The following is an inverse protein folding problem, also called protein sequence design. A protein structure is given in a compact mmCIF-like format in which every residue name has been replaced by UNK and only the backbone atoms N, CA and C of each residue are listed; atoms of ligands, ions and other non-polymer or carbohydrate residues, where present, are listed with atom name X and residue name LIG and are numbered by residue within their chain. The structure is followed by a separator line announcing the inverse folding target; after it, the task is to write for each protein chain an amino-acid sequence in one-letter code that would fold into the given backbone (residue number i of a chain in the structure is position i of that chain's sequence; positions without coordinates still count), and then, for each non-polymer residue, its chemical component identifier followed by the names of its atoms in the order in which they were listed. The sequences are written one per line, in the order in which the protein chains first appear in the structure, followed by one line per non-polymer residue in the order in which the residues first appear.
data_IF_793702381163
#
_entry.id   IF_793702381163
#
_cell.length_a   1.000
_cell.length_b   1.000
_cell.length_c   1.000
_cell.angle_alpha   90.00
_cell.angle_beta   90.00
_cell.angle_gamma   90.00
#
_symmetry.space_group_name_H-M   'P 1'
#
loop_
_entity.id
_entity.type
_entity.pdbx_description
1 polymer ?
#
# COMPACT_ATOMS: atom_id res chain seq x y z
N UNK A 1 -41.82 14.01 46.14
CA UNK A 1 -41.36 14.81 44.93
C UNK A 1 -40.40 14.28 43.87
N UNK A 2 -41.16 14.45 42.54
CA UNK A 2 -40.15 13.61 41.48
C UNK A 2 -40.03 14.90 40.53
N UNK A 3 -38.64 15.27 40.58
CA UNK A 3 -38.16 16.54 39.43
C UNK A 3 -38.45 15.78 38.24
N UNK A 4 -38.92 16.65 37.21
CA UNK A 4 -39.01 16.26 35.58
C UNK A 4 -37.52 17.22 34.99
N UNK A 5 -36.88 16.42 34.78
CA UNK A 5 -35.54 17.03 33.78
C UNK A 5 -36.23 17.33 32.45
N UNK A 6 -36.51 18.16 31.82
CA UNK A 6 -36.96 18.22 30.49
C UNK A 6 -35.78 18.70 29.38
N UNK A 7 -34.88 18.12 28.73
CA UNK A 7 -33.98 18.39 27.88
C UNK A 7 -34.10 19.12 26.92
N UNK A 8 -34.35 20.26 26.50
CA UNK A 8 -34.71 20.95 24.79
C UNK A 8 -32.88 21.01 25.24
N UNK A 9 -32.96 20.46 23.28
CA UNK A 9 -31.87 21.00 22.21
C UNK A 9 -30.97 20.76 22.88
N UNK A 10 -30.07 19.68 22.61
CA UNK A 10 -28.37 19.45 23.07
C UNK A 10 -27.53 19.95 21.75
N UNK A 11 -27.34 21.33 21.77
CA UNK A 11 -25.92 21.63 21.33
C UNK A 11 -24.79 20.62 21.53
N UNK A 12 -24.09 20.66 20.07
CA UNK A 12 -23.09 19.38 20.34
C UNK A 12 -21.54 19.86 21.27
N UNK A 13 -22.14 20.48 21.74
CA UNK A 13 -20.75 21.27 22.72
C UNK A 13 -20.61 21.07 24.58
N UNK A 14 -21.71 19.88 24.42
CA UNK A 14 -22.02 19.00 25.95
C UNK A 14 -21.89 18.03 25.85
N UNK A 15 -21.36 17.15 25.17
CA UNK A 15 -20.88 15.88 25.40
C UNK A 15 -19.81 15.70 26.80
N UNK A 16 -20.65 15.46 27.81
CA UNK A 16 -19.74 15.35 29.28
C UNK A 16 -19.20 13.90 28.97
N UNK A 17 -18.11 13.44 28.91
CA UNK A 17 -17.48 12.43 29.04
C UNK A 17 -17.68 12.08 30.31
N UNK A 18 -17.91 11.12 30.39
CA UNK A 18 -18.32 10.45 32.53
C UNK A 18 -16.62 10.09 33.15
N UNK A 19 -16.18 11.39 33.53
CA UNK A 19 -15.47 12.11 33.66
C UNK A 19 -14.63 11.80 34.99
N UNK A 20 -15.92 11.33 36.02
CA UNK A 20 -15.46 11.18 37.39
C UNK A 20 -16.34 9.66 37.89
N UNK A 21 -15.92 9.08 38.87
CA UNK A 21 -16.18 8.11 39.60
C UNK A 21 -17.76 7.97 40.07
N UNK A 22 -17.93 9.53 40.44
CA UNK A 22 -19.41 9.67 40.72
C UNK A 22 -20.24 9.92 39.91
N UNK A 23 -20.11 10.22 38.82
CA UNK A 23 -20.95 10.40 37.59
C UNK A 23 -21.60 9.20 37.25
N UNK A 24 -20.38 8.17 36.70
CA UNK A 24 -20.45 6.73 37.14
C UNK A 24 -20.77 6.01 37.84
N UNK A 25 -21.18 6.29 39.11
CA UNK A 25 -21.92 5.40 40.05
C UNK A 25 -23.70 6.17 40.21
N UNK A 26 -23.08 7.27 39.74
CA UNK A 26 -25.03 7.74 39.63
C UNK A 26 -25.86 7.16 38.24
N UNK A 27 -24.84 6.79 37.36
CA UNK A 27 -25.59 6.12 36.10
C UNK A 27 -25.33 4.51 36.48
N UNK A 28 -24.77 4.06 37.09
CA UNK A 28 -24.94 2.57 37.57
C UNK A 28 -25.80 2.11 38.13
N UNK A 29 -26.35 3.13 39.33
CA UNK A 29 -27.48 3.09 40.46
C UNK A 29 -28.39 3.45 39.06
N UNK A 30 -28.66 4.13 38.56
CA UNK A 30 -30.11 4.15 37.68
C UNK A 30 -30.31 3.25 36.98
N UNK A 31 -28.94 2.73 36.45
CA UNK A 31 -29.61 1.44 35.36
C UNK A 31 -29.54 0.02 36.37
N UNK A 32 -29.11 0.32 37.46
CA UNK A 32 -29.80 -1.09 38.81
C UNK A 32 -30.90 -1.08 39.03
N UNK A 33 -31.73 -0.01 39.38
CA UNK A 33 -32.80 0.53 39.40
C UNK A 33 -33.89 0.20 38.31
N UNK A 34 -33.12 0.72 37.01
CA UNK A 34 -33.82 -0.13 36.19
C UNK A 34 -34.06 -1.49 35.59
N UNK A 35 -33.07 -2.43 36.55
CA UNK A 35 -32.90 -3.90 36.18
C UNK A 35 -32.21 -4.57 35.61
N UNK A 36 -31.27 -3.38 35.20
CA UNK A 36 -30.41 -4.26 33.88
C UNK A 36 -28.56 -4.57 35.24
N UNK A 37 -28.19 -5.75 34.57
CA UNK A 37 -27.28 -6.32 34.91
C UNK A 37 -26.04 -5.45 34.82
N UNK A 38 -25.03 -5.09 36.24
CA UNK A 38 -24.06 -4.62 36.35
C UNK A 38 -22.61 -5.17 36.32
N UNK A 39 -22.90 -6.50 36.65
CA UNK A 39 -21.69 -7.58 37.07
C UNK A 39 -21.67 -7.77 38.69
N UNK A 40 -20.64 -8.41 38.67
CA UNK A 40 -20.51 -8.73 40.13
C UNK A 40 -19.83 -7.81 41.25
N UNK A 41 -19.67 -6.80 40.20
CA UNK A 41 -19.06 -5.36 41.61
C UNK A 41 -20.25 -4.31 41.61
N UNK A 42 -21.25 -4.53 40.83
CA UNK A 42 -22.52 -3.05 40.84
C UNK A 42 -21.98 -2.23 40.57
N UNK A 43 -22.49 -1.16 41.83
CA UNK A 43 -22.12 0.07 41.77
C UNK A 43 -20.77 0.35 42.19
N UNK A 44 -19.94 0.75 41.32
CA UNK A 44 -18.37 0.66 41.93
C UNK A 44 -17.88 1.81 41.11
N UNK A 45 -18.53 2.67 40.15
CA UNK A 45 -18.04 3.79 39.82
C UNK A 45 -16.88 3.72 38.68
N UNK A 46 -16.93 2.79 37.81
CA UNK A 46 -15.73 2.09 37.09
C UNK A 46 -17.06 1.84 35.82
N UNK A 47 -16.37 2.84 34.56
CA UNK A 47 -17.26 2.52 33.14
C UNK A 47 -16.55 0.93 32.55
N UNK A 48 -17.33 -0.04 33.35
CA UNK A 48 -16.93 -1.31 32.65
C UNK A 48 -17.47 -1.39 31.46
N UNK A 49 -17.33 -3.25 31.59
CA UNK A 49 -18.00 -3.95 30.02
C UNK A 49 -19.42 -3.93 30.33
N UNK A 50 -19.65 -4.50 31.59
CA UNK A 50 -21.18 -4.93 32.25
C UNK A 50 -22.30 -3.43 31.97
N UNK A 51 -21.53 -2.49 32.19
CA UNK A 51 -22.23 -0.71 32.86
C UNK A 51 -21.97 -0.56 31.50
N UNK A 52 -21.23 -0.36 30.39
CA UNK A 52 -21.50 0.17 28.88
C UNK A 52 -22.38 -0.72 28.12
N UNK A 53 -22.96 -2.65 28.28
CA UNK A 53 -24.24 -3.09 28.08
C UNK A 53 -25.04 -2.84 28.37
N UNK A 54 -25.60 -2.13 29.52
CA UNK A 54 -26.68 -1.74 30.18
C UNK A 54 -26.86 -0.47 29.82
N UNK A 55 -26.01 0.09 29.55
CA UNK A 55 -26.33 1.78 29.17
C UNK A 55 -26.86 1.25 27.54
N UNK A 56 -26.42 0.33 26.78
CA UNK A 56 -26.60 0.14 25.63
C UNK A 56 -28.43 -0.71 24.92
N UNK A 57 -28.54 -0.94 26.21
CA UNK A 57 -29.64 -2.01 26.50
C UNK A 57 -30.81 -1.15 27.24
N UNK A 58 -30.06 0.03 27.96
CA UNK A 58 -31.58 1.02 28.49
C UNK A 58 -31.71 2.01 27.35
N UNK A 59 -30.73 2.66 26.57
CA UNK A 59 -31.24 3.24 25.48
C UNK A 59 -31.71 2.11 24.47
N UNK A 60 -31.70 1.24 23.78
CA UNK A 60 -32.68 0.47 23.05
C UNK A 60 -34.39 0.12 23.61
N UNK A 61 -34.48 0.18 25.14
CA UNK A 61 -35.87 0.09 25.25
C UNK A 61 -36.64 1.91 25.80
N UNK A 62 -35.74 2.91 25.94
CA UNK A 62 -36.14 4.03 25.63
C UNK A 62 -36.84 4.90 24.42
N UNK A 63 -36.35 4.09 23.15
CA UNK A 63 -36.45 4.46 21.52
C UNK A 63 -38.29 3.87 21.22
N UNK A 64 -38.58 3.40 22.16
CA UNK A 64 -39.89 2.71 21.47
C UNK A 64 -40.09 1.51 21.02
N UNK A 65 -40.86 0.57 21.75
CA UNK A 65 -41.43 -0.79 20.93
C UNK A 65 -42.46 -0.54 20.58
N UNK A 66 -42.51 -0.67 19.21
CA UNK A 66 -44.21 -1.00 17.94
C UNK A 66 -43.47 -2.18 17.58
N UNK A 67 -44.12 -3.39 17.43
CA UNK A 67 -43.42 -4.83 17.06
C UNK A 67 -43.19 -4.83 15.30
N UNK A 68 -42.07 -4.06 15.61
CA UNK A 68 -41.55 -4.23 13.60
C UNK A 68 -42.68 -6.23 13.17
N UNK A 69 -43.58 -6.36 12.46
CA UNK A 69 -43.47 -7.45 11.96
C UNK A 69 -42.40 -8.27 11.78
N UNK A 70 -42.24 -9.26 12.51
CA UNK A 70 -40.57 -9.78 12.01
C UNK A 70 -40.16 -9.65 10.33
N UNK A 71 -39.36 -8.82 9.98
CA UNK A 71 -38.68 -9.18 8.81
C UNK A 71 -38.37 -10.56 9.40
N UNK A 72 -38.48 -11.87 8.46
CA UNK A 72 -38.11 -12.82 8.53
C UNK A 72 -36.39 -12.33 7.77
N UNK A 73 -35.49 -11.77 8.78
CA UNK A 73 -34.25 -12.17 8.62
C UNK A 73 -34.27 -13.37 9.28
N UNK A 74 -33.49 -14.17 8.32
CA UNK A 74 -33.44 -15.38 8.85
C UNK A 74 -32.68 -15.67 10.27
N UNK A 75 -33.01 -16.67 11.10
CA UNK A 75 -31.51 -16.08 12.15
C UNK A 75 -30.11 -16.26 11.02
N UNK A 76 -29.50 -15.62 11.02
CA UNK A 76 -27.97 -15.63 10.86
C UNK A 76 -27.57 -16.05 11.89
N UNK A 77 -27.71 -16.66 12.99
CA UNK A 77 -26.92 -18.10 13.23
C UNK A 77 -26.38 -18.07 11.80
N UNK A 78 -24.84 -17.60 11.78
CA UNK A 78 -24.54 -18.07 10.51
C UNK A 78 -24.45 -19.87 10.16
N UNK A 79 -25.24 -20.41 9.20
CA UNK A 79 -25.53 -21.71 9.01
C UNK A 79 -23.94 -22.32 9.93
N UNK A 80 -23.91 -23.45 10.88
CA UNK A 80 -22.61 -24.19 10.97
C UNK A 80 -22.34 -24.54 9.50
N UNK A 81 -21.32 -23.71 9.19
CA UNK A 81 -20.84 -23.74 8.04
C UNK A 81 -20.40 -22.69 7.04
N UNK A 82 -20.84 -21.19 7.36
CA UNK A 82 -20.64 -19.83 6.76
C UNK A 82 -18.95 -19.98 7.42
N UNK A 83 -18.05 -19.60 6.09
CA UNK A 83 -16.96 -19.43 6.28
C UNK A 83 -16.39 -17.86 6.83
N UNK A 84 -15.20 -17.38 7.41
CA UNK A 84 -15.06 -16.52 7.90
C UNK A 84 -15.01 -15.36 7.45
N UNK A 85 -14.39 -15.56 6.01
CA UNK A 85 -14.83 -14.91 4.99
C UNK A 85 -16.18 -14.20 4.26
N UNK A 86 -17.25 -14.59 4.56
CA UNK A 86 -17.88 -14.24 4.39
C UNK A 86 -18.66 -13.35 5.43
N UNK A 87 -18.81 -13.68 6.45
CA UNK A 87 -18.60 -13.26 7.69
C UNK A 87 -18.12 -11.62 7.53
N UNK A 88 -17.07 -11.71 7.10
CA UNK A 88 -16.23 -10.31 6.98
C UNK A 88 -17.04 -9.57 6.09
N UNK A 89 -17.00 -10.36 4.85
CA UNK A 89 -17.67 -10.02 3.37
C UNK A 89 -18.76 -8.76 3.68
N UNK A 90 -19.58 -9.22 4.72
CA UNK A 90 -21.32 -9.11 5.04
C UNK A 90 -21.46 -7.77 5.83
N UNK A 91 -20.13 -7.90 6.91
CA UNK A 91 -20.38 -6.67 8.04
C UNK A 91 -19.62 -6.02 7.56
N UNK A 92 -18.52 -5.87 6.79
CA UNK A 92 -17.55 -4.84 6.23
C UNK A 92 -17.13 -4.34 4.89
N UNK A 93 -17.51 -5.18 3.96
CA UNK A 93 -17.74 -4.97 2.76
C UNK A 93 -17.44 -4.04 1.94
N UNK A 94 -18.72 -3.25 2.20
CA UNK A 94 -18.75 -1.38 2.09
C UNK A 94 -17.93 -0.38 2.75
N UNK A 95 -16.57 -1.08 3.48
CA UNK A 95 -15.90 -0.05 4.52
C UNK A 95 -14.84 0.48 3.06
N UNK A 96 -15.06 1.65 3.62
CA UNK A 96 -13.66 2.63 2.63
C UNK A 96 -13.03 3.47 3.65
N UNK A 97 -11.66 3.95 3.28
CA UNK A 97 -11.09 4.51 3.69
C UNK A 97 -10.36 5.74 2.68
N UNK A 98 -10.07 7.08 3.38
CA UNK A 98 -9.62 7.96 2.85
C UNK A 98 -8.12 8.47 3.00
N UNK A 99 -8.14 7.98 4.62
CA UNK A 99 -6.76 8.05 5.09
C UNK A 99 -6.08 7.14 6.43
N UNK A 100 -4.98 7.18 6.49
CA UNK A 100 -4.02 6.25 7.42
C UNK A 100 -5.41 6.19 9.03
N UNK A 101 -5.51 7.28 9.29
CA UNK A 101 -6.50 7.52 10.64
C UNK A 101 -7.80 6.56 10.18
N UNK A 102 -8.67 6.77 9.52
CA UNK A 102 -9.51 6.22 9.21
C UNK A 102 -9.77 4.27 8.91
N UNK A 103 -8.19 3.96 8.31
CA UNK A 103 -7.64 2.75 8.72
C UNK A 103 -7.46 2.59 9.63
N UNK A 104 -6.80 2.87 10.65
CA UNK A 104 -6.21 2.89 11.88
C UNK A 104 -7.07 2.57 13.05
N UNK A 105 -8.20 3.69 12.78
CA UNK A 105 -9.29 3.42 13.71
C UNK A 105 -10.25 2.57 13.75
N UNK A 106 -10.43 1.38 12.05
CA UNK A 106 -11.07 0.33 11.84
C UNK A 106 -10.44 -0.64 12.44
N UNK A 107 -8.88 -0.85 12.44
CA UNK A 107 -7.96 -1.73 13.48
C UNK A 107 -8.64 -1.88 14.78
N UNK A 108 -7.98 -1.01 15.34
CA UNK A 108 -8.26 -0.28 16.64
C UNK A 108 -9.58 -0.91 17.41
N UNK A 109 -10.76 -0.35 17.02
CA UNK A 109 -12.06 -0.96 16.67
C UNK A 109 -12.51 -2.67 17.18
N UNK A 110 -11.87 -3.27 15.96
CA UNK A 110 -12.09 -4.83 15.72
C UNK A 110 -10.84 -5.20 16.74
N UNK A 111 -10.10 -4.94 17.08
CA UNK A 111 -8.41 -5.58 17.87
C UNK A 111 -8.31 -5.18 18.77
N UNK A 112 -8.13 -3.88 18.56
CA UNK A 112 -7.45 -3.01 20.25
C UNK A 112 -6.32 -2.84 19.58
N UNK A 113 -6.04 -2.76 18.89
CA UNK A 113 -4.93 -2.43 18.01
C UNK A 113 -4.87 -1.50 16.80
N UNK A 114 -3.88 -0.65 16.37
CA UNK A 114 -3.95 -0.04 14.92
C UNK A 114 -3.46 -1.10 13.75
N UNK A 115 -3.38 -0.82 12.94
CA UNK A 115 -2.91 -1.70 11.46
C UNK A 115 -1.75 -2.47 11.32
N UNK A 116 -0.88 -1.66 11.75
CA UNK A 116 0.91 -2.31 12.04
C UNK A 116 1.06 -3.30 13.18
N UNK A 117 0.48 -2.48 14.00
CA UNK A 117 0.78 -3.27 15.42
C UNK A 117 -0.18 -4.60 15.43
N UNK A 118 -1.42 -4.42 14.78
CA UNK A 118 -2.11 -6.14 14.83
C UNK A 118 -1.47 -6.67 13.54
N UNK A 119 -0.88 -6.40 12.53
CA UNK A 119 -0.26 -6.74 11.76
C UNK A 119 1.07 -7.79 11.90
N UNK A 120 1.63 -6.95 12.21
CA UNK A 120 3.04 -7.61 13.38
C UNK A 120 2.72 -8.61 14.43
N UNK A 121 1.76 -8.44 15.66
CA UNK A 121 1.67 -9.41 16.08
C UNK A 121 0.94 -10.54 15.94
N UNK A 122 -0.36 -10.33 15.01
CA UNK A 122 -1.07 -11.75 14.41
C UNK A 122 -0.88 -12.00 12.84
N UNK A 123 -0.52 -11.37 12.37
CA UNK A 123 0.06 -12.03 10.89
C UNK A 123 1.36 -12.14 10.20
N UNK A 124 2.06 -11.41 10.97
CA UNK A 124 3.61 -11.42 10.57
C UNK A 124 4.38 -12.29 10.71
N UNK A 125 5.12 -12.77 9.59
CA UNK A 125 5.96 -14.27 9.83
C UNK A 125 5.01 -15.60 10.24
N UNK A 126 3.77 -15.65 10.06
CA UNK A 126 2.80 -16.38 10.35
C UNK A 126 2.18 -17.12 8.83
N UNK A 127 1.83 -18.50 9.15
CA UNK A 127 0.92 -18.95 7.83
C UNK A 127 1.27 -18.33 6.39
N UNK A 128 0.97 -17.71 5.29
CA UNK A 128 1.21 -17.34 3.96
C UNK A 128 2.07 -16.19 4.29
N UNK A 129 2.46 -15.33 5.82
CA UNK A 129 3.35 -14.72 5.52
C UNK A 129 4.43 -14.90 6.32
N UNK A 130 4.51 -16.46 6.68
CA UNK A 130 5.85 -16.73 7.24
C UNK A 130 7.15 -17.21 6.55
N UNK A 131 7.46 -17.88 6.26
CA UNK A 131 8.72 -18.76 5.84
C UNK A 131 8.30 -19.86 5.62
N UNK A 132 8.00 -20.39 3.82
CA UNK A 132 7.29 -21.16 3.53
C UNK A 132 7.85 -21.58 2.21
N UNK A 133 8.06 -22.70 1.94
CA UNK A 133 7.62 -23.07 0.42
C UNK A 133 6.30 -23.05 -0.38
N UNK A 134 6.27 -22.34 -1.27
CA UNK A 134 4.47 -22.02 -2.12
C UNK A 134 4.80 -22.39 -3.59
N UNK A 135 4.46 -23.41 -3.80
CA UNK A 135 4.10 -24.25 -5.04
C UNK A 135 5.87 -24.13 -5.48
N UNK A 136 6.70 -25.27 -4.88
CA UNK A 136 8.11 -25.35 -5.48
C UNK A 136 9.17 -24.16 -5.00
N UNK A 137 8.75 -22.42 -4.76
CA UNK A 137 9.51 -21.93 -4.22
C UNK A 137 9.30 -21.45 -2.72
N UNK A 138 10.51 -21.19 -2.35
CA UNK A 138 11.30 -21.30 -0.64
C UNK A 138 10.37 -19.45 -0.70
N UNK A 139 10.07 -18.93 -0.12
CA UNK A 139 9.93 -17.33 0.28
C UNK A 139 10.35 -16.96 1.99
N UNK A 140 11.07 -16.24 2.27
CA UNK A 140 11.11 -15.63 3.44
C UNK A 140 9.78 -15.25 4.08
N UNK A 141 9.65 -15.33 5.42
CA UNK A 141 8.85 -14.53 6.31
C UNK A 141 8.60 -13.05 5.61
N UNK A 142 7.51 -12.22 6.03
CA UNK A 142 7.63 -10.92 5.78
C UNK A 142 6.56 -10.49 7.28
N UNK A 143 7.06 -9.20 7.79
CA UNK A 143 6.39 -8.49 8.83
C UNK A 143 6.53 -7.51 8.62
N UNK A 144 5.82 -6.24 9.28
CA UNK A 144 6.30 -5.22 10.10
C UNK A 144 7.47 -5.02 11.01
N UNK A 145 9.28 -4.24 10.73
CA UNK A 145 10.08 -4.81 11.56
C UNK A 145 9.85 -4.45 12.78
N UNK A 146 10.43 -5.29 14.56
CA UNK A 146 9.98 -4.69 15.78
C UNK A 146 11.14 -3.57 15.56
N UNK A 147 12.47 -3.48 15.03
CA UNK A 147 13.34 -2.65 15.39
C UNK A 147 12.75 -1.41 14.50
N UNK A 148 12.79 0.14 15.00
CA UNK A 148 12.28 1.11 14.42
C UNK A 148 11.09 1.27 14.10
N UNK A 149 9.83 0.84 14.56
CA UNK A 149 8.75 0.24 14.67
C UNK A 149 8.03 1.32 14.87
N UNK A 150 8.06 2.76 15.32
CA UNK A 150 7.52 3.94 15.11
C UNK A 150 7.90 4.54 13.88
N UNK A 151 8.72 4.44 13.39
CA UNK A 151 9.20 5.26 12.15
C UNK A 151 8.39 4.66 10.97
N UNK A 152 8.06 2.97 11.19
CA UNK A 152 7.22 1.97 10.21
C UNK A 152 6.19 2.33 10.11
N UNK A 153 5.43 2.37 11.54
CA UNK A 153 3.98 3.45 11.37
C UNK A 153 4.13 4.54 11.15
N UNK A 154 4.68 5.55 10.90
CA UNK A 154 4.55 7.16 10.55
C UNK A 154 4.52 6.78 9.05
N UNK A 155 5.87 5.92 8.36
CA UNK A 155 5.99 5.37 7.29
C UNK A 155 4.71 5.11 6.38
N UNK A 156 3.61 4.36 7.05
CA UNK A 156 2.49 3.33 6.86
C UNK A 156 1.39 4.74 6.36
N UNK A 157 1.46 5.63 8.07
CA UNK A 157 0.73 6.92 8.07
C UNK A 157 0.66 7.97 6.90
N UNK A 158 2.31 8.07 6.11
CA UNK A 158 2.59 8.89 5.14
C UNK A 158 1.89 8.13 3.91
N UNK A 159 2.47 7.03 3.13
CA UNK A 159 1.58 5.83 2.38
C UNK A 159 0.12 6.34 2.18
N UNK A 160 -0.32 5.97 3.22
CA UNK A 160 -1.82 5.87 3.32
C UNK A 160 -2.71 7.09 3.59
N UNK A 161 -1.93 8.48 3.92
CA UNK A 161 -2.86 9.99 3.82
C UNK A 161 -2.34 10.59 2.06
N UNK A 162 -1.87 9.54 1.83
CA UNK A 162 -1.79 9.84 -0.24
C UNK A 162 -2.50 8.50 -1.00
N UNK A 163 -3.84 8.09 -0.34
CA UNK A 163 -4.42 7.21 -1.26
C UNK A 163 -4.93 8.05 -2.55
N UNK A 164 -5.65 9.02 -2.73
CA UNK A 164 -5.69 10.21 -3.66
C UNK A 164 -4.18 9.96 -4.55
N UNK A 165 -3.12 10.23 -4.15
CA UNK A 165 -2.45 10.38 -5.66
C UNK A 165 -2.09 8.79 -6.09
N UNK A 166 -2.04 7.52 -4.97
CA UNK A 166 -2.09 6.05 -5.38
C UNK A 166 -3.09 5.77 -5.99
N UNK A 167 -4.20 5.95 -5.95
CA UNK A 167 -5.57 5.21 -6.75
C UNK A 167 -6.00 6.39 -7.62
N UNK A 168 -6.14 7.57 -7.70
CA UNK A 168 -6.81 8.38 -8.33
C UNK A 168 -5.42 9.28 -9.65
N UNK A 169 -4.40 9.47 -8.89
CA UNK A 169 -3.53 10.23 -9.84
C UNK A 169 -3.19 11.87 -9.29
N UNK A 170 -4.39 12.01 -8.35
CA UNK A 170 -4.87 13.50 -8.33
C UNK A 170 -4.87 13.66 -6.60
N UNK A 171 -4.27 14.81 -6.49
CA UNK A 171 -4.86 15.17 -4.39
C UNK A 171 -6.65 15.05 -4.69
N UNK A 172 -6.87 14.68 -3.39
CA UNK A 172 -8.64 14.99 -3.42
C UNK A 172 -9.17 14.82 -2.39
N UNK A 173 -10.94 14.39 -1.83
CA UNK A 173 -11.34 13.61 -1.41
C UNK A 173 -12.00 12.16 -1.76
N UNK A 174 -10.70 11.19 -1.88
CA UNK A 174 -10.98 10.19 -2.56
C UNK A 174 -11.01 9.06 -1.64
N UNK A 175 -11.94 8.12 -2.16
CA UNK A 175 -11.36 6.62 -0.73
C UNK A 175 -11.73 5.64 -1.70
N UNK A 176 -10.88 4.39 -0.94
CA UNK A 176 -10.98 3.27 -1.32
C UNK A 176 -11.38 2.42 -0.35
N UNK A 177 -12.18 1.20 -1.12
CA UNK A 177 -12.55 0.16 -0.33
C UNK A 177 -11.33 -0.91 0.86
N UNK A 178 -11.90 -1.71 1.16
CA UNK A 178 -11.06 -2.34 2.57
C UNK A 178 -10.51 -3.68 1.78
N UNK A 179 -10.95 -3.95 0.43
CA UNK A 179 -10.14 -4.82 -0.25
C UNK A 179 -9.01 -4.49 -1.10
N UNK A 180 -9.17 -3.39 -2.01
CA UNK A 180 -8.09 -1.88 -2.21
C UNK A 180 -7.20 -1.86 -1.34
N UNK A 181 -7.38 -1.74 -0.30
CA UNK A 181 -6.90 -1.44 1.14
C UNK A 181 -5.80 -2.81 1.21
N UNK A 182 -6.29 -3.98 1.73
CA UNK A 182 -5.87 -5.00 1.29
C UNK A 182 -4.67 -5.51 0.48
N UNK A 183 -4.81 -5.89 -0.37
CA UNK A 183 -4.68 -6.24 -1.69
C UNK A 183 -3.29 -4.88 -1.68
N UNK A 184 -3.22 -3.97 -1.98
CA UNK A 184 -2.19 -2.91 -2.32
C UNK A 184 -1.31 -2.90 -1.02
N UNK A 185 -1.68 -2.98 0.24
CA UNK A 185 -0.98 -3.03 1.73
C UNK A 185 -0.21 -4.31 1.58
N UNK A 186 -0.94 -5.61 0.85
CA UNK A 186 -0.17 -6.93 1.05
C UNK A 186 1.15 -6.69 0.05
N UNK A 187 1.38 -6.00 -1.23
CA UNK A 187 2.07 -5.96 -2.48
C UNK A 187 3.36 -5.01 -1.69
N UNK A 188 3.05 -3.76 -0.52
CA UNK A 188 3.80 -3.04 -0.40
C UNK A 188 4.73 -4.02 1.04
N UNK A 189 4.31 -4.71 1.89
CA UNK A 189 4.64 -5.13 2.74
C UNK A 189 5.68 -5.85 2.06
N UNK A 190 5.24 -6.76 1.10
CA UNK A 190 5.94 -8.14 0.28
C UNK A 190 7.32 -7.45 -0.42
N UNK A 191 7.07 -6.07 -0.97
CA UNK A 191 8.01 -5.26 -1.74
C UNK A 191 9.34 -4.61 -0.77
N UNK A 192 8.82 -4.12 0.69
CA UNK A 192 9.84 -3.34 1.27
C UNK A 192 9.62 -3.80 2.78
N UNK A 193 9.76 -5.49 2.67
CA UNK A 193 9.78 -5.67 4.28
C UNK A 193 9.11 -5.21 4.89
N UNK A 194 7.86 -4.33 5.01
CA UNK A 194 6.76 -3.83 5.79
C UNK A 194 7.38 -2.38 6.80
N UNK A 195 8.30 -2.10 5.71
CA UNK A 195 9.03 -0.91 6.03
C UNK A 195 8.68 -0.02 5.73
N UNK A 196 7.87 0.37 4.76
CA UNK A 196 6.71 1.15 4.19
C UNK A 196 7.71 2.69 3.43
N UNK A 197 9.14 2.41 3.25
CA UNK A 197 9.58 3.03 2.34
C UNK A 197 9.93 2.40 0.95
N UNK A 198 10.31 3.77 0.34
CA UNK A 198 10.95 3.17 -1.39
C UNK A 198 12.00 2.61 -1.11
N UNK A 199 12.20 1.23 -2.04
CA UNK A 199 13.43 0.50 -1.97
C UNK A 199 14.01 0.95 -3.51
N UNK A 200 14.89 0.88 -3.86
CA UNK A 200 15.70 1.16 -5.25
C UNK A 200 16.34 -0.47 -5.12
N UNK A 201 16.33 -1.09 -6.57
CA UNK A 201 16.94 -2.74 -6.68
C UNK A 201 18.26 -2.36 -6.37
N UNK A 202 19.01 -3.11 -5.68
CA UNK A 202 20.52 -3.31 -5.69
C UNK A 202 20.96 -4.57 -7.02
N UNK A 203 21.74 -4.59 -7.39
CA UNK A 203 22.21 -5.26 -8.33
C UNK A 203 24.28 -4.48 -8.86
N UNK A 204 24.79 -5.25 -9.55
CA UNK A 204 25.99 -5.06 -10.11
C UNK A 204 25.82 -4.83 -11.54
N UNK A 205 26.33 -4.26 -12.25
CA UNK A 205 25.75 -3.84 -13.47
C UNK A 205 25.56 -4.69 -14.50
N UNK A 206 26.65 -6.04 -14.51
CA UNK A 206 26.34 -7.55 -15.35
C UNK A 206 24.84 -7.79 -15.09
N UNK A 207 24.55 -8.00 -13.70
CA UNK A 207 23.45 -8.35 -13.40
C UNK A 207 22.20 -7.54 -14.50
N UNK A 208 22.45 -6.22 -14.09
CA UNK A 208 21.52 -5.95 -15.07
C UNK A 208 21.26 -5.88 -16.27
N UNK A 209 22.31 -5.83 -16.81
CA UNK A 209 22.58 -5.49 -18.13
C UNK A 209 22.44 -6.90 -18.80
N UNK A 210 22.46 -8.55 -17.61
CA UNK A 210 22.04 -9.54 -18.72
C UNK A 210 21.03 -10.15 -18.26
N UNK A 211 21.00 -11.42 -19.15
CA UNK A 211 19.57 -12.32 -18.58
C UNK A 211 20.10 -13.40 -17.51
N UNK A 212 20.88 -13.60 -16.47
CA UNK A 212 20.72 -13.96 -16.05
C UNK A 212 21.10 -15.55 -16.26
N UNK A 213 21.58 -15.99 -17.20
CA UNK A 213 21.59 -17.26 -18.17
C UNK A 213 19.96 -17.87 -18.68
N UNK A 214 19.15 -16.86 -19.09
CA UNK A 214 17.49 -16.39 -19.51
C UNK A 214 16.58 -16.59 -18.26
N UNK A 215 17.12 -16.42 -17.06
CA UNK A 215 16.21 -16.91 -16.30
C UNK A 215 15.60 -15.09 -15.55
N UNK A 216 15.69 -14.06 -16.23
CA UNK A 216 15.25 -12.56 -16.55
C UNK A 216 15.83 -12.09 -18.13
N UNK A 217 14.61 -11.28 -18.04
CA UNK A 217 15.27 -10.43 -19.01
C UNK A 217 15.96 -9.35 -18.67
N UNK A 218 17.30 -9.06 -19.73
CA UNK A 218 18.05 -7.81 -19.89
C UNK A 218 17.16 -6.36 -19.75
N UNK A 219 17.66 -5.83 -19.16
CA UNK A 219 17.34 -4.45 -19.31
C UNK A 219 18.08 -3.57 -19.77
N UNK A 220 19.26 -4.24 -20.55
CA UNK A 220 19.88 -3.50 -21.75
C UNK A 220 19.21 -3.86 -23.22
N UNK A 221 18.63 -4.43 -23.33
CA UNK A 221 17.86 -5.56 -24.33
C UNK A 221 15.95 -4.98 -24.16
N UNK A 222 15.78 -5.13 -23.08
CA UNK A 222 14.45 -5.04 -22.82
C UNK A 222 13.72 -3.72 -23.45
N UNK A 223 12.66 -4.11 -24.67
CA UNK A 223 11.44 -3.64 -24.88
C UNK A 223 11.33 -1.90 -24.45
N UNK A 224 11.54 -0.79 -24.95
CA UNK A 224 11.10 0.36 -23.92
C UNK A 224 12.53 0.83 -23.26
N UNK A 225 13.27 0.37 -22.81
CA UNK A 225 14.72 1.14 -22.71
C UNK A 225 15.08 1.62 -24.31
N UNK A 226 16.23 2.14 -23.93
CA UNK A 226 17.70 2.66 -25.13
C UNK A 226 18.77 1.47 -24.65
N UNK A 227 19.34 0.46 -25.45
CA UNK A 227 20.59 -0.13 -25.14
C UNK A 227 21.54 1.08 -24.67
N UNK A 228 22.68 0.59 -24.14
CA UNK A 228 23.79 1.23 -23.69
C UNK A 228 24.73 1.36 -25.14
N UNK A 229 24.57 0.97 -26.09
CA UNK A 229 25.35 1.56 -27.24
C UNK A 229 24.25 2.57 -27.98
N UNK A 230 22.62 2.74 -27.82
CA UNK A 230 22.20 3.76 -28.37
C UNK A 230 22.54 4.86 -27.94
N UNK A 231 22.50 5.16 -26.34
CA UNK A 231 23.08 5.95 -25.02
C UNK A 231 24.52 6.74 -25.65
N UNK A 232 25.26 5.91 -25.67
CA UNK A 232 26.64 6.18 -25.76
C UNK A 232 26.98 6.52 -27.04
N UNK A 233 25.94 6.73 -28.01
CA UNK A 233 26.25 8.01 -29.23
C UNK A 233 25.09 8.46 -29.51
N UNK A 234 24.12 8.60 -28.14
CA UNK A 234 23.38 9.81 -28.03
C UNK A 234 23.98 10.87 -27.76
N UNK A 235 23.52 11.98 -28.65
CA UNK A 235 24.27 13.40 -27.98
C UNK A 235 24.12 13.95 -27.04
N UNK A 236 22.83 14.09 -26.62
CA UNK A 236 21.80 14.67 -25.34
C UNK A 236 22.56 13.69 -23.86
N UNK A 237 22.75 12.28 -23.80
CA UNK A 237 23.35 11.77 -23.11
C UNK A 237 24.86 11.81 -22.42
N UNK A 238 25.20 11.87 -23.90
CA UNK A 238 26.64 12.54 -24.19
C UNK A 238 27.00 13.85 -23.35
N UNK A 239 26.19 14.75 -23.80
CA UNK A 239 26.44 16.27 -23.24
C UNK A 239 26.10 15.71 -21.85
N UNK A 240 25.32 15.78 -21.00
CA UNK A 240 24.78 15.49 -19.77
C UNK A 240 25.79 14.97 -19.04
N UNK A 241 26.45 13.92 -19.45
CA UNK A 241 27.34 12.78 -18.54
C UNK A 241 28.74 13.15 -18.82
N UNK A 242 29.28 14.15 -19.54
CA UNK A 242 30.63 14.29 -20.11
C UNK A 242 31.62 14.57 -19.23
N UNK A 243 31.01 14.75 -17.65
CA UNK A 243 32.05 15.01 -16.96
C UNK A 243 32.73 13.40 -16.29
N UNK A 244 31.43 12.46 -16.33
CA UNK A 244 31.68 11.70 -15.72
C UNK A 244 32.52 10.49 -15.98
N UNK A 245 33.24 9.57 -14.69
CA UNK A 245 34.72 8.59 -15.44
C UNK A 245 33.97 7.80 -16.33
N UNK A 246 34.79 6.96 -17.21
CA UNK A 246 34.54 6.67 -18.62
C UNK A 246 33.97 6.86 -19.73
N UNK A 247 33.75 8.54 -19.53
CA UNK A 247 33.38 8.79 -21.10
C UNK A 247 34.21 8.91 -21.96
N UNK A 248 35.42 9.14 -21.81
CA UNK A 248 36.77 9.14 -23.19
C UNK A 248 36.39 7.78 -23.90
N UNK A 249 36.43 6.72 -23.23
CA UNK A 249 36.22 5.28 -23.53
C UNK A 249 35.18 5.15 -24.21
N UNK A 250 34.09 5.08 -23.72
CA UNK A 250 32.91 4.90 -24.37
C UNK A 250 32.28 5.66 -25.23
N UNK A 251 32.16 7.15 -24.95
CA UNK A 251 31.17 8.13 -26.17
C UNK A 251 31.98 7.93 -27.19
N UNK A 252 30.63 7.54 -28.07
CA UNK A 252 30.24 7.05 -29.26
C UNK A 252 31.17 5.85 -29.95
N UNK A 253 31.01 4.99 -28.99
CA UNK A 253 31.89 3.60 -29.26
C UNK A 253 31.18 2.84 -30.35
N UNK A 254 32.03 2.19 -31.15
CA UNK A 254 31.99 1.51 -32.14
C UNK A 254 32.09 -0.52 -31.32
N UNK A 255 31.62 -0.46 -30.07
CA UNK A 255 31.54 -1.56 -29.79
C UNK A 255 30.45 -2.59 -29.27
N UNK A 256 30.22 -3.61 -30.20
CA UNK A 256 28.58 -3.72 -30.24
C UNK A 256 28.21 -4.55 -28.61
N UNK A 257 29.23 -5.42 -28.35
CA UNK A 257 28.59 -5.28 -27.28
C UNK A 257 27.62 -4.86 -26.31
N UNK A 258 28.02 -3.46 -26.56
CA UNK A 258 27.01 -2.55 -25.67
C UNK A 258 25.60 -2.70 -26.02
N UNK A 259 25.32 -3.48 -27.52
CA UNK A 259 23.71 -3.63 -27.95
C UNK A 259 23.37 -4.99 -27.60
N UNK A 260 24.50 -5.99 -26.59
CA UNK A 260 23.75 -7.27 -26.48
C UNK A 260 23.24 -7.22 -24.80
N UNK A 261 23.15 -8.98 -24.32
CA UNK A 261 23.08 -9.40 -23.52
C UNK A 261 24.37 -9.83 -22.02
N UNK A 262 25.54 -9.50 -22.67
CA UNK A 262 26.47 -10.09 -21.78
C UNK A 262 27.49 -8.84 -21.86
N UNK A 263 27.56 -8.39 -20.47
CA UNK A 263 28.30 -7.02 -20.37
C UNK A 263 29.94 -7.34 -20.07
N UNK A 264 30.71 -6.39 -20.78
CA UNK A 264 32.20 -6.51 -21.15
C UNK A 264 32.81 -6.28 -19.56
N UNK A 265 33.21 -7.29 -19.11
CA UNK A 265 34.05 -7.49 -17.81
C UNK A 265 35.53 -6.87 -17.63
N UNK A 266 35.62 -5.98 -19.46
CA UNK A 266 36.94 -4.86 -18.97
C UNK A 266 36.16 -3.87 -18.53
N UNK A 267 35.56 -3.79 -18.03
CA UNK A 267 34.66 -2.25 -17.00
C UNK A 267 33.95 -2.92 -15.85
N UNK A 268 33.63 -1.29 -14.87
CA UNK A 268 34.00 -1.87 -13.54
C UNK A 268 32.19 -2.38 -13.63
N UNK A 269 32.18 -3.49 -12.56
CA UNK A 269 31.13 -4.00 -12.38
C UNK A 269 30.28 -3.44 -11.31
N UNK A 270 30.97 -2.74 -10.55
CA UNK A 270 30.41 -2.14 -9.07
C UNK A 270 29.67 -0.59 -9.67
N UNK A 271 28.48 -0.54 -9.53
CA UNK A 271 27.59 1.00 -10.21
C UNK A 271 28.44 1.91 -9.51
N UNK A 272 28.57 2.40 -8.08
CA UNK A 272 29.63 3.33 -7.74
C UNK A 272 30.84 3.65 -8.28
N UNK A 273 31.37 2.60 -8.68
CA UNK A 273 32.72 3.08 -9.40
C UNK A 273 32.82 3.06 -11.15
N UNK A 274 31.60 2.79 -11.86
CA UNK A 274 30.89 3.04 -13.64
C UNK A 274 30.64 4.22 -13.71
N UNK A 275 30.84 5.17 -13.35
CA UNK A 275 30.62 6.35 -13.83
C UNK A 275 29.52 6.79 -15.20
N UNK A 276 29.94 7.62 -16.28
CA UNK A 276 28.77 7.21 -17.16
C UNK A 276 27.94 6.14 -17.32
N UNK A 277 28.73 4.25 -17.49
CA UNK A 277 27.89 3.53 -17.55
C UNK A 277 26.83 3.30 -16.69
N UNK A 278 26.79 3.47 -15.39
CA UNK A 278 25.74 3.58 -14.45
C UNK A 278 24.67 4.62 -14.62
N UNK A 279 25.00 5.40 -15.62
CA UNK A 279 24.16 6.40 -16.32
C UNK A 279 23.00 5.99 -17.23
N UNK A 280 23.42 4.95 -18.28
CA UNK A 280 22.66 4.06 -18.91
C UNK A 280 21.39 3.31 -18.77
N UNK A 281 20.29 3.54 -19.26
CA UNK A 281 19.11 2.72 -19.05
C UNK A 281 18.85 1.38 -18.32
N UNK A 282 19.68 0.38 -18.51
CA UNK A 282 19.61 -0.73 -18.12
C UNK A 282 20.22 -0.80 -16.24
N UNK A 283 20.78 0.85 -16.19
CA UNK A 283 21.12 0.56 -14.73
C UNK A 283 20.20 1.96 -13.94
N UNK A 284 19.75 2.70 -14.68
CA UNK A 284 19.93 4.00 -14.36
C UNK A 284 17.89 3.82 -14.25
N UNK A 285 17.15 2.80 -15.07
CA UNK A 285 15.94 2.72 -14.53
C UNK A 285 15.38 1.30 -14.63
N UNK A 286 16.26 1.10 -13.37
CA UNK A 286 16.09 -0.08 -12.34
C UNK A 286 14.98 -0.17 -11.45
N UNK A 287 14.34 -1.38 -10.94
CA UNK A 287 13.29 -1.05 -9.69
C UNK A 287 13.48 -0.01 -8.90
N UNK A 288 12.02 0.93 -8.37
CA UNK A 288 12.47 1.75 -7.66
C UNK A 288 11.01 1.88 -6.57
N UNK A 289 11.16 2.41 -5.56
CA UNK A 289 9.59 2.75 -5.34
C UNK A 289 9.26 1.42 -4.26
N UNK A 290 7.83 1.56 -4.07
CA UNK A 290 6.95 0.51 -2.91
C UNK A 290 6.48 -0.30 -3.77
N UNK A 291 6.22 -0.46 -5.25
CA UNK A 291 6.11 -1.40 -5.85
C UNK A 291 7.47 -2.15 -7.25
N UNK A 292 8.33 -1.36 -7.03
CA UNK A 292 9.44 -1.85 -8.12
C UNK A 292 9.02 -1.28 -9.40
N UNK A 293 8.71 0.05 -9.68
CA UNK A 293 9.16 0.80 -10.98
C UNK A 293 10.02 0.61 -11.79
N UNK A 294 9.69 -0.41 -12.64
CA UNK A 294 10.97 -0.51 -14.09
C UNK A 294 11.00 0.10 -15.68
N UNK A 295 12.39 0.07 -16.26
CA UNK A 295 12.41 0.04 -17.85
C UNK A 295 12.02 2.52 -17.79
N UNK A 296 12.31 2.40 -18.82
CA UNK A 296 12.37 3.87 -19.15
C UNK A 296 11.55 4.19 -19.80
N UNK A 297 10.13 3.20 -20.58
CA UNK A 297 9.15 3.82 -20.79
C UNK A 297 7.81 4.04 -19.71
N UNK A 298 8.06 3.11 -18.30
CA UNK A 298 7.38 3.48 -17.62
C UNK A 298 8.06 4.62 -16.85
N UNK A 299 8.75 5.03 -16.49
CA UNK A 299 9.55 6.56 -15.72
C UNK A 299 9.85 7.21 -16.97
N UNK A 300 9.44 7.33 -18.39
CA UNK A 300 8.82 8.43 -19.35
C UNK A 300 7.31 9.38 -18.76
N UNK A 301 6.41 7.80 -18.30
CA UNK A 301 4.88 8.41 -17.57
C UNK A 301 5.10 9.19 -16.75
N UNK A 302 6.01 9.00 -15.73
CA UNK A 302 5.97 9.98 -14.53
C UNK A 302 6.42 11.41 -14.41
N UNK A 303 7.21 11.86 -15.92
CA UNK A 303 7.51 13.08 -16.27
C UNK A 303 6.35 13.65 -16.19
N UNK A 304 5.46 13.74 -16.46
CA UNK A 304 3.98 14.30 -16.39
C UNK A 304 3.85 14.92 -15.12
N UNK A 305 3.74 14.15 -14.36
CA UNK A 305 3.23 14.44 -13.29
C UNK A 305 4.30 15.73 -12.58
N UNK A 306 5.95 15.32 -12.65
CA UNK A 306 6.23 16.66 -12.30
C UNK A 306 6.60 17.62 -12.98
N UNK A 307 5.89 17.55 -14.55
CA UNK A 307 6.28 18.99 -14.98
C UNK A 307 4.73 19.80 -14.80
N UNK A 308 3.35 18.99 -14.12
CA UNK A 308 2.55 19.41 -13.86
C UNK A 308 2.45 19.91 -12.55
N UNK A 309 3.43 19.00 -11.61
CA UNK A 309 3.12 19.66 -10.25
C UNK A 309 2.96 20.60 -9.65
N UNK A 310 1.96 20.67 -8.59
CA UNK A 310 1.21 22.05 -7.99
C UNK A 310 1.34 22.38 -6.38
N UNK A 311 2.24 21.22 -6.04
CA UNK A 311 2.15 21.11 -4.47
C UNK A 311 3.09 21.64 -3.55
N UNK A 312 3.68 21.59 -3.10
CA UNK A 312 4.84 22.09 -1.99
C UNK A 312 6.04 21.67 -2.04
N UNK A 313 5.96 20.09 -2.28
CA UNK A 313 7.23 19.50 -2.35
C UNK A 313 8.88 20.01 -3.18
N UNK A 314 9.50 20.16 -2.27
CA UNK A 314 10.65 21.05 -2.61
C UNK A 314 11.10 20.48 -3.55
N UNK A 315 11.98 19.31 -3.45
CA UNK A 315 12.49 18.21 -4.13
C UNK A 315 11.32 18.31 -5.60
N UNK A 316 10.20 17.67 -5.83
CA UNK A 316 9.39 17.75 -7.00
C UNK A 316 9.34 19.74 -8.04
N UNK A 317 9.41 20.11 -6.70
CA UNK A 317 9.44 21.47 -7.43
C UNK A 317 10.99 22.11 -8.04
N UNK A 318 12.07 21.42 -7.45
CA UNK A 318 13.48 21.44 -7.72
C UNK A 318 13.20 20.93 -9.42
N UNK A 319 13.05 19.56 -9.12
CA UNK A 319 13.12 18.72 -10.59
C UNK A 319 11.85 19.46 -11.52
N UNK A 320 10.89 19.60 -11.67
CA UNK A 320 9.91 20.80 -12.31
C UNK A 320 10.84 21.84 -12.84
N UNK A 321 11.09 22.43 -12.14
CA UNK A 321 12.01 23.97 -12.69
C UNK A 321 13.34 23.43 -13.67
N UNK A 322 13.67 22.34 -13.11
CA UNK A 322 15.05 21.58 -13.90
C UNK A 322 14.83 21.54 -15.12
N UNK A 323 13.23 20.68 -15.67
CA UNK A 323 12.94 20.25 -16.40
C UNK A 323 11.60 20.25 -17.05
N UNK A 324 11.21 21.34 -16.98
CA UNK A 324 9.69 22.23 -17.35
C UNK A 324 10.43 22.54 -19.29
N UNK A 325 11.56 22.91 -19.33
CA UNK A 325 11.65 23.71 -20.98
C UNK A 325 12.20 22.11 -21.38
N UNK A 326 12.36 21.17 -20.96
CA UNK A 326 13.23 20.39 -21.85
C UNK A 326 11.96 18.97 -22.06
N UNK A 327 12.42 18.34 -23.35
CA UNK A 327 11.73 16.99 -23.72
C UNK A 327 11.68 16.02 -23.14
N UNK A 328 10.85 15.31 -23.42
CA UNK A 328 10.81 13.68 -22.87
C UNK A 328 11.99 13.11 -22.74
N UNK A 329 11.98 13.09 -24.10
CA UNK A 329 13.44 12.53 -24.26
C UNK A 329 15.34 13.10 -23.84
N UNK A 330 14.72 14.36 -23.81
CA UNK A 330 16.28 14.88 -23.34
C UNK A 330 15.99 14.51 -21.89
N UNK A 331 15.15 14.14 -20.96
CA UNK A 331 14.88 14.65 -19.79
C UNK A 331 15.42 12.88 -19.27
N UNK A 332 15.27 11.84 -19.85
CA UNK A 332 15.08 10.52 -19.60
C UNK A 332 16.99 10.19 -20.15
N UNK A 333 17.18 10.81 -21.36
CA UNK A 333 18.56 10.26 -21.65
C UNK A 333 19.54 11.38 -20.46
N UNK A 334 19.33 12.66 -20.67
CA UNK A 334 20.45 13.85 -19.45
C UNK A 334 20.29 13.51 -18.07
N UNK A 335 18.99 13.25 -17.42
CA UNK A 335 18.82 12.53 -15.92
C UNK A 335 19.86 11.62 -15.70
N UNK A 336 20.15 11.68 -14.09
CA UNK A 336 21.43 11.08 -13.64
C UNK A 336 20.97 9.81 -12.78
N UNK A 337 20.93 8.66 -12.53
CA UNK A 337 20.61 7.58 -11.90
C UNK A 337 20.16 8.15 -10.15
N UNK A 338 20.83 9.48 -9.84
CA UNK A 338 20.82 9.67 -8.73
C UNK A 338 19.42 10.85 -8.18
N UNK A 339 19.33 11.51 -9.20
CA UNK A 339 17.98 12.05 -9.94
C UNK A 339 16.76 10.90 -9.69
N UNK A 340 16.93 9.82 -10.38
CA UNK A 340 15.37 9.17 -10.07
C UNK A 340 15.58 8.70 -8.81
N UNK A 341 16.45 8.09 -8.05
CA UNK A 341 16.98 7.92 -6.48
C UNK A 341 16.17 8.87 -5.43
N UNK A 342 16.62 10.18 -5.90
CA UNK A 342 16.12 11.36 -5.37
C UNK A 342 14.92 11.33 -5.13
N UNK A 343 14.24 11.29 -6.48
CA UNK A 343 12.75 11.80 -6.79
C UNK A 343 11.99 10.57 -5.49
N UNK A 344 12.36 9.57 -6.07
CA UNK A 344 11.71 8.00 -5.31
C UNK A 344 11.74 8.09 -3.40
N UNK A 345 12.85 8.78 -2.91
CA UNK A 345 13.25 8.83 -2.08
C UNK A 345 12.80 10.24 -1.36
N UNK A 346 13.22 11.23 -1.62
CA UNK A 346 13.10 12.45 -1.00
C UNK A 346 11.99 13.60 -1.47
N UNK A 347 10.67 12.73 -1.34
CA UNK A 347 9.60 13.43 -2.21
C UNK A 347 8.66 13.20 -1.27
N UNK A 348 8.51 13.15 -0.01
CA UNK A 348 7.78 12.72 1.45
C UNK A 348 6.91 11.61 0.54
N UNK A 349 7.40 10.59 -0.02
CA UNK A 349 6.69 9.89 -0.51
C UNK A 349 4.60 10.02 -1.91
N UNK A 350 5.02 11.26 -2.27
CA UNK A 350 4.24 11.73 -3.06
C UNK A 350 4.32 11.14 -4.54
N UNK A 351 5.95 11.43 -4.90
CA UNK A 351 6.45 10.88 -6.43
C UNK A 351 6.12 9.06 -5.93
N UNK A 352 6.73 7.86 -5.01
CA UNK A 352 6.58 6.90 -5.37
C UNK A 352 4.77 6.40 -5.16
N UNK A 353 4.14 7.17 -4.52
CA UNK A 353 2.90 7.26 -4.45
C UNK A 353 2.21 6.69 -5.73
N UNK A 354 2.26 8.13 -6.73
CA UNK A 354 2.33 8.79 -7.73
C UNK A 354 2.25 7.65 -9.01
N UNK A 355 3.83 7.20 -8.44
CA UNK A 355 4.45 5.54 -9.79
C UNK A 355 2.82 4.46 -9.15
N UNK A 356 2.94 4.18 -8.37
CA UNK A 356 1.52 2.95 -8.10
C UNK A 356 0.49 3.08 -8.61
N UNK A 357 -0.21 4.66 -8.82
CA UNK A 357 -1.11 4.90 -10.12
C UNK A 357 -0.66 5.03 -11.41
N UNK A 358 0.49 5.29 -11.34
CA UNK A 358 0.82 5.22 -12.82
C UNK A 358 0.93 3.57 -13.83
N UNK A 359 1.52 2.99 -12.24
CA UNK A 359 1.68 1.15 -12.77
C UNK A 359 0.11 0.34 -12.45
N UNK A 360 -0.79 0.87 -11.89
CA UNK A 360 -1.74 0.29 -11.68
C UNK A 360 -2.67 0.49 -12.83
N UNK A 361 -2.84 1.96 -13.64
CA UNK A 361 -3.47 2.00 -14.81
C UNK A 361 -2.86 1.57 -15.77
N UNK A 362 -1.54 1.69 -16.25
CA UNK A 362 -1.02 1.04 -17.26
C UNK A 362 -1.74 -0.33 -17.28
N UNK A 363 -2.06 -1.22 -16.52
CA UNK A 363 -2.27 -2.46 -16.06
C UNK A 363 -3.75 -2.71 -15.77
N UNK A 364 -4.36 -1.85 -16.84
CA UNK A 364 -6.15 -1.88 -16.17
C UNK A 364 -6.49 -1.81 -15.37
N UNK A 365 -6.22 -0.71 -14.57
CA UNK A 365 -6.36 -0.46 -13.70
C UNK A 365 -7.11 -1.63 -12.52
N UNK A 366 -5.54 -2.44 -12.36
CA UNK A 366 -5.67 -3.68 -11.74
C UNK A 366 -6.73 -3.70 -10.19
N UNK A 367 -5.84 -2.44 -9.33
CA UNK A 367 -6.27 -2.59 -8.32
C UNK A 367 -8.43 -1.94 -8.20
N UNK A 368 -8.68 -1.83 -9.12
CA UNK A 368 -10.04 -1.45 -9.21
C UNK A 368 -10.59 -2.99 -9.07
N UNK A 369 -11.12 -3.40 -7.56
CA UNK A 369 -11.80 -4.35 -6.63
C UNK A 369 -12.91 -3.97 -6.53
N UNK A 370 -13.96 -4.46 -6.88
CA UNK A 370 -15.29 -4.68 -6.07
C UNK A 370 -15.30 -5.13 -4.84
N UNK A 371 -16.75 -4.75 -3.92
CA UNK A 371 -16.77 -5.51 -3.04
C UNK A 371 -18.22 -6.49 -3.38
N UNK A 372 -17.50 -7.27 -4.28
CA UNK A 372 -18.32 -8.44 -4.69
C UNK A 372 -17.56 -9.87 -4.04
N UNK A 373 -18.25 -10.90 -3.51
CA UNK A 373 -17.20 -11.94 -3.07
C UNK A 373 -17.13 -13.17 -4.09
N UNK A 374 -17.90 -13.22 -5.31
CA UNK A 374 -17.60 -14.13 -6.22
C UNK A 374 -16.64 -13.56 -7.04
N UNK A 375 -16.31 -11.89 -7.61
CA UNK A 375 -14.96 -11.54 -8.03
C UNK A 375 -13.87 -11.57 -7.23
N UNK A 376 -13.95 -11.39 -5.97
CA UNK A 376 -12.90 -11.47 -4.90
C UNK A 376 -12.26 -12.75 -4.96
N UNK A 377 -12.85 -13.65 -5.34
CA UNK A 377 -12.27 -15.22 -4.85
C UNK A 377 -11.89 -15.56 -6.56
N UNK A 378 -12.17 -15.04 -7.33
CA UNK A 378 -11.93 -15.40 -9.14
C UNK A 378 -10.62 -15.60 -9.30
N UNK A 379 -10.34 -16.47 -9.93
CA UNK A 379 -8.61 -17.03 -10.32
C UNK A 379 -9.02 -16.13 -12.00
N UNK A 380 -8.18 -14.93 -11.96
CA UNK A 380 -8.75 -14.32 -13.36
C UNK A 380 -7.03 -13.57 -13.98
N UNK A 381 -7.06 -13.86 -14.90
CA UNK A 381 -5.82 -13.49 -15.71
C UNK A 381 -6.09 -12.16 -16.90
N UNK A 382 -5.07 -11.85 -17.52
CA UNK A 382 -5.40 -10.47 -18.31
C UNK A 382 -6.00 -10.90 -19.40
N UNK A 383 -6.58 -11.91 -19.70
CA UNK A 383 -7.51 -12.97 -20.88
C UNK A 383 -9.00 -13.00 -19.88
N UNK A 384 -8.63 -13.55 -18.97
CA UNK A 384 -10.02 -13.88 -18.46
C UNK A 384 -10.77 -13.30 -17.45
N UNK A 385 -10.18 -11.65 -17.24
CA UNK A 385 -11.08 -10.65 -16.38
C UNK A 385 -10.50 -9.99 -15.16
N UNK A 386 -10.68 -8.76 -14.46
CA UNK A 386 -9.87 -8.00 -13.94
C UNK A 386 -10.59 -8.05 -12.41
N UNK A 387 -10.08 -7.35 -11.48
CA UNK A 387 -11.10 -7.14 -10.22
C UNK A 387 -11.01 -8.08 -8.90
N UNK A 388 -10.24 -9.25 -9.18
CA UNK A 388 -9.81 -10.15 -8.13
C UNK A 388 -8.68 -9.88 -7.22
N UNK A 389 -8.83 -10.40 -6.03
CA UNK A 389 -7.56 -10.34 -5.18
C UNK A 389 -5.90 -11.54 -6.28
N UNK A 390 -6.74 -12.75 -7.21
CA UNK A 390 -5.71 -12.91 -7.93
C UNK A 390 -5.27 -12.08 -8.64
N UNK A 391 -5.77 -11.47 -9.36
CA UNK A 391 -5.63 -10.81 -10.79
C UNK A 391 -4.43 -9.70 -10.37
N UNK A 392 -4.72 -9.33 -8.98
CA UNK A 392 -3.54 -7.90 -8.38
C UNK A 392 -2.49 -8.38 -8.08
N UNK A 393 -2.13 -9.90 -7.66
CA UNK A 393 -1.18 -10.17 -7.86
C UNK A 393 -0.44 -11.04 -9.17
N UNK A 394 -1.55 -11.44 -9.69
CA UNK A 394 -0.60 -11.85 -11.44
C UNK A 394 -0.10 -10.65 -11.95
N UNK A 395 -1.07 -9.60 -11.80
CA UNK A 395 0.16 -8.36 -12.66
C UNK A 395 0.52 -7.56 -12.07
N UNK A 396 1.08 -7.98 -10.60
CA UNK A 396 2.17 -7.25 -10.45
C UNK A 396 3.46 -8.46 -10.22
N UNK A 397 3.32 -9.65 -9.88
CA UNK A 397 4.34 -10.59 -9.87
C UNK A 397 4.24 -11.12 -11.20
N UNK A 398 3.97 -11.05 -12.49
CA UNK A 398 3.88 -11.65 -13.29
C UNK A 398 3.65 -13.16 -13.49
N UNK A 399 3.15 -14.05 -12.96
CA UNK A 399 2.85 -15.44 -12.80
C UNK A 399 1.83 -15.87 -11.95
N UNK A 400 0.75 -16.45 -11.84
CA UNK A 400 -0.73 -17.21 -11.45
C UNK A 400 0.04 -17.87 -10.40
N UNK A 401 0.74 -18.23 -10.10
CA UNK A 401 1.32 -18.29 -8.55
C UNK A 401 1.54 -17.16 -7.75
N UNK A 402 2.05 -16.12 -8.01
CA UNK A 402 2.08 -15.24 -7.03
C UNK A 402 0.68 -14.60 -7.03
N UNK A 403 -0.17 -14.59 -7.86
CA UNK A 403 -1.61 -14.50 -7.88
C UNK A 403 -1.99 -15.10 -6.42
N UNK A 404 -1.83 -16.44 -6.97
CA UNK A 404 -2.71 -17.45 -5.64
C UNK A 404 -2.06 -16.86 -4.69
N UNK A 405 -0.64 -16.46 -4.20
CA UNK A 405 0.19 -16.37 -3.01
C UNK A 405 -0.57 -14.76 -2.53
N UNK A 406 -0.81 -13.76 -3.26
CA UNK A 406 -1.24 -12.66 -2.99
C UNK A 406 -3.13 -13.09 -1.75
N UNK A 407 -3.47 -13.76 -3.08
CA UNK A 407 -5.26 -14.15 -2.56
C UNK A 407 -5.21 -15.14 -0.82
N UNK A 408 -4.16 -16.00 -0.91
CA UNK A 408 -4.18 -16.58 0.11
C UNK A 408 -3.96 -15.19 1.59
N UNK A 409 -2.80 -14.44 1.17
CA UNK A 409 -2.25 -13.87 2.46
C UNK A 409 -3.43 -12.84 2.40
N UNK A 410 -4.49 -12.42 1.43
CA UNK A 410 -5.12 -10.95 2.05
C UNK A 410 -6.35 -11.67 2.96
N UNK A 411 -6.96 -13.41 2.11
CA UNK A 411 -7.96 -13.99 3.11
C UNK A 411 -7.57 -13.88 4.51
N UNK A 412 -6.48 -14.15 4.70
CA UNK A 412 -5.35 -14.69 6.06
C UNK A 412 -5.50 -13.53 7.05
N UNK A 413 -5.63 -12.50 6.10
CA UNK A 413 -5.73 -11.13 6.90
C UNK A 413 -7.05 -11.32 7.44
N UNK A 414 -7.93 -11.17 6.25
CA UNK A 414 -9.39 -10.35 7.02
C UNK A 414 -10.04 -11.88 7.28
N UNK A 415 -9.86 -13.57 7.78
CA UNK A 415 -10.38 -14.20 8.48
C UNK A 415 -10.02 -14.22 9.86
N UNK A 416 -8.17 -13.44 10.26
CA UNK A 416 -7.59 -12.93 11.45
C UNK A 416 -8.49 -12.37 12.12
N UNK A 417 -9.18 -11.29 11.28
CA UNK A 417 -10.25 -10.16 11.66
C UNK A 417 -11.16 -10.48 12.73
N UNK A 418 -12.14 -11.82 12.05
CA UNK A 418 -13.62 -12.28 12.64
C UNK A 418 -13.07 -13.05 13.49
N UNK A 419 -11.67 -14.01 13.81
CA UNK A 419 -11.41 -14.70 14.77
C UNK A 419 -11.32 -14.16 15.85
#
# INVERSE_FOLDING_TARGET
MRTTHTYQNIDEIFLAELNTSNQVREVQEFLHTKGFDLGGYGVDGKLGRKTKSALYNYFKTQIGGAPIPTPVTPPVTPPSGTSKLDRFITAHGTKTFRNSAEINAFFSQLTGKDFCSWFKDEIGNKGYWGSITFEGRSRHGRSIPRGNFSTHQQNFNRVWNNIPLVFFGIAGNQSINIFQFFALVSIIINETGGKFVPISEIGNLAYMFGTNSGRKRSYNTASGNKSAYELFRDPTFLCAHQQKPYYTQIANTTNSVWRGEIYPSTFPNNPVNAGIISEADFYKFRGRGLIQTTFRSTYSRLLGFIKSYNGNNFTLNTYKTRWQSLSTEAILSGSSNADWDNLFMNTNLEFPCYAIYNFQNRRNNFLSIPANKAKLLQTSTSRSGSGSLFYVGYRVGGSARYGRLLKLRVIQMIEKLVS
#
